data_IF_247380930661
#
_entry.id   IF_247380930661
#
_cell.length_a   1.000
_cell.length_b   1.000
_cell.length_c   1.000
_cell.angle_alpha   90.00
_cell.angle_beta   90.00
_cell.angle_gamma   90.00
#
_symmetry.space_group_name_H-M   'P 1'
#
loop_
_entity.id
_entity.type
_entity.pdbx_description
1 polymer ?
#
# COMPACT_ATOMS: atom_id res chain seq x y z
N UNK A 1 -5.05 3.17 -13.54
CA UNK A 1 -4.15 3.04 -12.56
C UNK A 1 -2.68 3.08 -11.96
N UNK A 2 -1.89 3.97 -13.28
CA UNK A 2 -0.76 4.11 -13.28
C UNK A 2 -0.55 5.71 -12.37
N UNK A 3 -1.34 6.43 -12.89
CA UNK A 3 -1.62 7.57 -12.53
C UNK A 3 -2.08 7.93 -10.99
N UNK A 4 -2.41 6.94 -10.60
CA UNK A 4 -3.78 7.52 -9.41
C UNK A 4 -2.59 7.35 -7.76
N UNK A 5 -2.84 7.90 -6.37
CA UNK A 5 -2.02 7.61 -5.62
C UNK A 5 -2.58 5.93 -4.95
N UNK A 6 -1.80 5.71 -4.04
CA UNK A 6 -1.80 4.35 -3.92
C UNK A 6 -1.19 4.58 -2.88
N UNK A 7 -2.35 3.53 -2.01
CA UNK A 7 -2.00 3.46 -0.10
C UNK A 7 -2.48 1.82 0.28
N UNK A 8 -1.90 1.32 1.29
CA UNK A 8 -2.21 0.40 1.65
C UNK A 8 -3.06 0.42 2.73
N UNK A 9 -4.59 -0.46 2.53
CA UNK A 9 -5.80 -0.46 3.84
C UNK A 9 -4.97 -1.76 4.69
N UNK A 10 -4.89 -1.45 5.91
CA UNK A 10 -4.65 -2.67 6.62
C UNK A 10 -5.93 -3.13 6.94
N UNK A 11 -6.31 -4.85 7.56
CA UNK A 11 -6.72 -5.77 8.34
C UNK A 11 -6.53 -6.61 9.08
N UNK A 12 -7.19 -6.43 9.46
CA UNK A 12 -7.29 -8.33 10.61
C UNK A 12 -7.98 -9.10 10.11
N UNK A 13 -7.79 -10.15 9.65
CA UNK A 13 -6.33 -11.05 8.81
C UNK A 13 -5.57 -9.92 8.08
N UNK A 14 -4.29 -10.12 8.18
CA UNK A 14 -3.64 -9.28 7.12
C UNK A 14 -3.63 -9.84 5.45
N UNK A 15 -4.54 -10.87 5.55
CA UNK A 15 -4.57 -11.33 4.20
C UNK A 15 -5.58 -10.97 3.50
N UNK A 16 -6.43 -10.37 4.03
CA UNK A 16 -7.92 -9.42 3.88
C UNK A 16 -7.54 -7.86 3.47
N UNK A 17 -6.18 -7.58 4.33
CA UNK A 17 -5.84 -6.38 3.27
C UNK A 17 -6.02 -5.24 1.63
N UNK A 18 -6.17 -4.29 1.48
CA UNK A 18 -6.75 -4.19 0.28
C UNK A 18 -5.57 -2.77 -0.20
N UNK A 19 -5.11 -2.48 -1.28
CA UNK A 19 -4.10 -1.80 -2.13
C UNK A 19 -5.69 -0.28 -2.52
N UNK A 20 -5.78 0.24 -1.97
CA UNK A 20 -6.53 1.67 -2.54
C UNK A 20 -5.92 2.56 -3.81
N UNK A 21 -6.69 2.67 -4.92
CA UNK A 21 -5.76 3.53 -5.89
C UNK A 21 -7.06 4.57 -5.95
N UNK A 22 -6.58 6.06 -5.91
CA UNK A 22 -7.60 7.14 -5.70
C UNK A 22 -7.05 8.54 -6.41
N UNK A 23 -7.74 9.75 -6.81
CA UNK A 23 -6.95 11.05 -6.79
C UNK A 23 -7.11 12.16 -6.06
N UNK A 24 -5.96 12.42 -5.70
CA UNK A 24 -5.80 13.68 -4.75
C UNK A 24 -6.76 15.00 -5.24
N UNK A 25 -6.67 15.18 -6.65
CA UNK A 25 -7.87 15.98 -6.84
C UNK A 25 -9.46 16.03 -6.65
N UNK A 26 -9.63 14.30 -6.05
CA UNK A 26 -11.25 14.25 -5.54
C UNK A 26 -11.43 13.53 -7.05
N UNK A 27 -11.27 13.17 -8.03
CA UNK A 27 -11.77 12.93 -9.48
C UNK A 27 -11.95 11.19 -9.16
N UNK A 28 -12.78 10.72 -9.64
CA UNK A 28 -13.13 9.58 -10.04
C UNK A 28 -11.83 8.46 -10.06
N UNK A 29 -11.60 7.55 -9.66
CA UNK A 29 -10.53 6.54 -10.07
C UNK A 29 -11.29 6.18 -10.95
N UNK A 30 -10.55 5.37 -12.21
CA UNK A 30 -11.12 4.68 -13.20
C UNK A 30 -11.53 3.14 -13.04
N UNK A 31 -13.07 2.89 -13.26
CA UNK A 31 -13.28 2.03 -13.18
C UNK A 31 -12.41 0.85 -13.44
N UNK A 32 -12.01 -0.20 -12.26
CA UNK A 32 -11.36 -1.18 -12.64
C UNK A 32 -11.92 -2.55 -12.15
N UNK A 33 -12.41 -3.73 -13.23
CA UNK A 33 -12.83 -4.98 -12.74
C UNK A 33 -12.10 -5.88 -11.82
N UNK A 34 -10.78 -5.53 -11.53
CA UNK A 34 -10.21 -5.96 -10.32
C UNK A 34 -10.46 -5.75 -8.59
N UNK A 35 -11.72 -4.66 -8.84
CA UNK A 35 -11.32 -3.83 -7.11
C UNK A 35 -12.55 -3.63 -7.27
N UNK A 36 -13.18 -2.84 -5.86
CA UNK A 36 -14.63 -2.62 -5.49
C UNK A 36 -14.64 -0.90 -5.47
N UNK A 37 -15.81 -0.37 -5.99
CA UNK A 37 -15.44 1.24 -5.70
C UNK A 37 -15.80 1.57 -3.83
N UNK A 38 -15.46 1.98 -3.36
CA UNK A 38 -15.50 2.46 -1.75
C UNK A 38 -14.97 4.06 -1.82
N UNK A 39 -16.27 4.76 -0.73
CA UNK A 39 -15.72 6.16 0.02
C UNK A 39 -14.65 5.80 1.03
N UNK A 40 -13.92 6.32 0.82
CA UNK A 40 -12.18 6.34 2.29
C UNK A 40 -12.13 7.90 2.90
N UNK A 41 -11.81 7.76 4.43
CA UNK A 41 -11.51 9.17 5.02
C UNK A 41 -9.99 8.71 4.76
N UNK A 42 -9.29 9.76 4.05
CA UNK A 42 -8.19 10.31 4.18
C UNK A 42 -7.70 11.73 4.54
N UNK A 43 -6.49 11.43 5.23
CA UNK A 43 -6.04 13.02 6.02
C UNK A 43 -5.11 13.11 4.27
N UNK A 44 -5.65 14.52 4.00
CA UNK A 44 -4.96 14.87 2.52
C UNK A 44 -5.03 16.51 2.59
N UNK A 45 -4.33 17.27 1.98
CA UNK A 45 -3.65 18.45 2.07
C UNK A 45 -4.62 19.26 2.13
N UNK A 46 -5.49 20.48 2.73
CA UNK A 46 -6.31 20.99 2.47
C UNK A 46 -5.88 22.59 3.16
N UNK A 47 -7.00 23.60 2.95
CA UNK A 47 -6.42 24.77 2.64
C UNK A 47 -5.75 25.40 4.49
N UNK A 48 -6.22 24.69 5.57
CA UNK A 48 -5.61 25.22 6.78
C UNK A 48 -4.72 23.97 7.44
N UNK A 49 -4.44 23.23 6.53
CA UNK A 49 -3.10 22.24 6.66
C UNK A 49 -3.42 21.04 6.35
N UNK A 50 -3.59 19.77 6.92
CA UNK A 50 -3.45 18.45 6.33
C UNK A 50 -5.17 18.20 7.51
N UNK A 51 -6.57 18.30 6.57
CA UNK A 51 -7.99 17.58 6.94
C UNK A 51 -8.77 16.11 6.58
N UNK A 52 -8.80 15.47 7.45
CA UNK A 52 -10.00 14.41 6.99
C UNK A 52 -10.85 14.69 5.63
N UNK A 53 -10.79 14.21 4.46
CA UNK A 53 -11.93 14.04 3.48
C UNK A 53 -12.14 12.87 3.14
N UNK A 54 -13.55 12.20 2.30
CA UNK A 54 -14.06 11.47 1.99
C UNK A 54 -13.38 11.59 0.50
N UNK A 55 -12.67 10.52 -0.18
CA UNK A 55 -12.21 10.47 -1.47
C UNK A 55 -12.88 8.96 -2.10
N UNK A 56 -13.47 8.89 -3.41
CA UNK A 56 -13.75 7.98 -3.95
C UNK A 56 -12.63 6.97 -4.14
N UNK A 57 -12.40 5.53 -3.91
CA UNK A 57 -11.02 4.65 -4.61
C UNK A 57 -11.37 3.37 -4.55
N UNK A 58 -10.74 2.86 -5.85
CA UNK A 58 -10.57 1.35 -5.83
C UNK A 58 -9.63 1.02 -5.15
N UNK A 59 -10.38 -0.19 -4.46
CA UNK A 59 -9.91 -1.56 -3.25
C UNK A 59 -9.47 -2.41 -3.73
N UNK A 60 -8.51 -2.74 -3.94
CA UNK A 60 -7.87 -3.79 -4.85
C UNK A 60 -7.13 -4.81 -4.21
N UNK A 61 -7.83 -6.21 -3.90
CA UNK A 61 -7.13 -7.34 -3.05
C UNK A 61 -5.49 -7.35 -3.47
N UNK A 62 -4.65 -7.20 -2.37
CA UNK A 62 -2.89 -7.37 -2.60
C UNK A 62 -2.58 -8.17 -3.69
N UNK A 63 -3.31 -9.45 -3.71
CA UNK A 63 -3.33 -10.42 -4.89
C UNK A 63 -3.23 -10.02 -6.38
N UNK A 64 -4.34 -8.88 -6.61
CA UNK A 64 -5.26 -8.48 -7.58
C UNK A 64 -4.12 -7.63 -8.12
N UNK A 65 -3.69 -6.94 -7.16
CA UNK A 65 -3.19 -5.17 -6.56
C UNK A 65 -1.45 -5.58 -7.03
N UNK A 66 -0.61 -6.60 -6.79
CA UNK A 66 0.87 -6.64 -7.01
C UNK A 66 1.10 -7.04 -8.06
N UNK A 67 0.83 -7.73 -9.49
CA UNK A 67 1.62 -7.43 -10.54
C UNK A 67 1.53 -6.18 -11.28
N UNK A 68 0.06 -5.10 -10.66
CA UNK A 68 -0.05 -3.87 -11.06
C UNK A 68 1.24 -2.95 -10.39
N UNK A 69 1.36 -2.71 -9.35
CA UNK A 69 2.01 -2.48 -8.71
C UNK A 69 3.78 -2.43 -9.32
N UNK A 70 4.12 -3.69 -9.16
CA UNK A 70 5.42 -4.57 -9.61
C UNK A 70 5.48 -3.26 -11.30
N UNK A 71 4.76 -3.66 -11.81
CA UNK A 71 4.91 -3.03 -12.88
C UNK A 71 5.06 -1.35 -13.20
N UNK A 72 4.19 -1.04 -12.66
CA UNK A 72 3.89 1.09 -11.99
C UNK A 72 5.67 1.14 -11.38
N UNK A 73 6.34 0.61 -10.67
CA UNK A 73 7.57 0.53 -10.17
C UNK A 73 8.65 0.74 -11.53
N UNK A 74 8.43 -0.04 -12.41
CA UNK A 74 9.20 0.29 -13.47
C UNK A 74 8.95 1.33 -14.68
N UNK A 75 7.71 1.55 -14.54
CA UNK A 75 7.35 2.94 -15.43
C UNK A 75 8.31 4.23 -15.09
N UNK A 76 7.94 4.89 -16.32
CA UNK A 76 8.54 6.68 -16.14
C UNK A 76 7.72 7.41 -16.36
N UNK A 77 6.39 7.04 -15.67
CA UNK A 77 4.95 8.23 -15.61
C UNK A 77 4.43 7.02 -14.17
N UNK A 78 4.72 6.83 -13.41
CA UNK A 78 4.25 6.13 -12.27
C UNK A 78 3.67 7.44 -11.36
N UNK A 79 2.95 7.27 -10.39
CA UNK A 79 2.46 8.22 -9.66
C UNK A 79 3.60 7.94 -8.61
N UNK A 80 3.89 8.86 -7.97
CA UNK A 80 5.41 7.95 -6.73
C UNK A 80 5.35 7.28 -5.49
N UNK A 81 3.66 7.58 -5.37
CA UNK A 81 3.26 6.50 -4.17
C UNK A 81 2.87 5.17 -4.56
N UNK A 82 2.99 4.97 -6.44
CA UNK A 82 3.00 3.70 -6.90
C UNK A 82 4.15 2.76 -7.25
N UNK A 83 4.80 3.91 -7.48
CA UNK A 83 6.59 3.17 -7.32
C UNK A 83 6.82 3.41 -5.71
N UNK A 84 6.28 3.54 -5.21
CA UNK A 84 6.58 3.02 -3.90
C UNK A 84 6.04 2.13 -3.34
N UNK A 85 4.92 1.45 -2.93
CA UNK A 85 4.03 0.40 -3.29
C UNK A 85 4.40 -0.70 -4.10
N UNK A 86 4.77 -0.39 -5.16
CA UNK A 86 5.14 -1.53 -6.53
C UNK A 86 6.80 -1.57 -5.54
N UNK A 87 7.85 -0.91 -4.90
CA UNK A 87 8.99 -1.41 -4.84
C UNK A 87 9.11 -2.16 -3.07
N UNK A 88 8.23 -1.64 -2.51
CA UNK A 88 7.94 -2.29 -0.93
C UNK A 88 6.99 -3.46 -1.38
N UNK A 89 6.59 -4.03 -2.60
CA UNK A 89 6.10 -5.30 -3.00
C UNK A 89 7.37 -6.40 -3.34
N UNK A 90 8.17 -5.87 -3.76
CA UNK A 90 9.14 -6.11 -4.62
C UNK A 90 10.03 -6.76 -3.19
N UNK A 91 10.54 -5.60 -2.29
CA UNK A 91 11.08 -6.28 -1.11
C UNK A 91 10.68 -7.27 -0.35
N UNK A 92 9.13 -7.24 -0.23
CA UNK A 92 8.29 -8.36 0.47
C UNK A 92 8.34 -9.70 -0.01
N UNK A 93 8.41 -9.66 -1.65
CA UNK A 93 8.39 -10.90 -2.35
C UNK A 93 9.94 -11.38 -1.94
N UNK A 94 11.23 -10.50 -2.18
CA UNK A 94 12.39 -10.83 -1.99
C UNK A 94 12.47 -11.44 -0.88
N UNK A 95 12.00 -10.87 0.45
CA UNK A 95 12.08 -12.06 1.30
C UNK A 95 11.51 -13.26 1.93
N UNK A 96 10.07 -13.12 0.92
CA UNK A 96 9.74 -14.55 1.22
C UNK A 96 9.95 -15.50 0.03
N UNK A 97 10.79 -15.04 -1.17
CA UNK A 97 11.80 -15.86 -1.89
C UNK A 97 12.81 -16.60 -1.38
N UNK A 98 13.26 -15.77 -0.47
CA UNK A 98 14.61 -16.46 0.68
C UNK A 98 14.17 -17.02 1.58
N UNK A 99 12.52 -17.23 2.32
CA UNK A 99 11.94 -18.21 2.98
C UNK A 99 12.25 -17.59 4.18
N UNK A 100 11.76 -16.27 4.37
CA UNK A 100 12.30 -15.24 5.61
C UNK A 100 10.82 -15.02 5.90
N UNK A 101 10.01 -16.23 6.44
CA UNK A 101 8.72 -16.13 6.63
C UNK A 101 8.75 -16.67 8.50
N UNK A 102 7.94 -15.82 8.93
CA UNK A 102 7.71 -17.10 10.30
C UNK A 102 5.99 -16.89 10.91
N UNK A 103 5.77 -17.71 11.20
CA UNK A 103 4.23 -17.96 11.44
C UNK A 103 4.07 -17.24 12.78
N UNK A 104 3.06 -17.34 13.23
CA UNK A 104 2.29 -16.29 13.95
C UNK A 104 0.92 -16.21 14.01
N UNK A 105 0.53 -15.73 15.36
CA UNK A 105 -1.77 -15.16 15.42
C UNK A 105 -1.21 -13.68 15.36
N UNK A 106 -2.30 -12.81 15.09
CA UNK A 106 -2.50 -11.66 15.36
C UNK A 106 -3.16 -11.35 16.60
N UNK A 107 -3.23 -9.84 16.70
CA UNK A 107 -3.62 -9.58 18.24
C UNK A 107 -5.41 -10.31 18.45
N UNK A 108 -6.10 -10.61 16.79
CA UNK A 108 -6.89 -11.18 17.28
C UNK A 108 -7.27 -12.46 17.08
N UNK A 109 -6.19 -13.63 17.25
CA UNK A 109 -5.43 -14.38 17.25
C UNK A 109 -5.95 -15.04 15.76
N UNK A 110 -5.77 -14.49 14.59
CA UNK A 110 -6.22 -14.92 13.39
C UNK A 110 -4.33 -15.12 12.75
N UNK A 111 -4.55 -16.81 12.24
CA UNK A 111 -3.08 -16.96 12.04
C UNK A 111 -2.43 -15.98 10.78
N UNK A 112 -0.97 -15.42 10.76
CA UNK A 112 -0.32 -14.28 9.93
C UNK A 112 0.60 -15.43 10.13
N UNK A 113 1.48 -14.45 8.78
CA UNK A 113 2.58 -14.70 8.76
C UNK A 113 4.04 -13.33 8.56
N UNK A 114 4.69 -13.11 9.15
CA UNK A 114 5.55 -11.89 9.31
C UNK A 114 6.82 -12.00 8.63
N UNK A 115 7.47 -11.37 8.01
CA UNK A 115 8.95 -11.31 7.49
C UNK A 115 10.10 -11.41 8.97
N UNK A 116 11.02 -12.59 8.43
CA UNK A 116 11.90 -12.54 9.41
C UNK A 116 12.55 -14.16 9.76
N UNK A 117 13.65 -14.10 10.34
CA UNK A 117 14.21 -13.34 10.58
C UNK A 117 15.23 -12.06 9.93
N UNK A 118 15.13 -10.74 9.77
CA UNK A 118 15.79 -9.85 9.04
C UNK A 118 17.05 -9.67 9.44
N UNK A 119 18.14 -9.52 8.07
CA UNK A 119 19.50 -9.12 8.49
C UNK A 119 19.71 -8.16 8.57
N UNK A 120 20.91 -7.23 9.26
CA UNK A 120 21.17 -5.61 8.66
C UNK A 120 20.37 -5.19 7.56
N UNK A 121 21.12 -5.91 6.48
CA UNK A 121 20.68 -5.35 5.03
C UNK A 121 19.27 -5.22 5.15
N UNK A 122 18.70 -6.12 5.23
CA UNK A 122 16.99 -6.31 4.78
C UNK A 122 16.46 -4.63 6.15
N UNK A 123 16.91 -4.85 7.19
CA UNK A 123 16.90 -3.85 7.95
C UNK A 123 16.98 -2.47 7.44
N UNK A 124 18.13 -2.23 6.56
CA UNK A 124 18.57 -1.01 6.05
C UNK A 124 17.70 -0.62 4.79
N UNK A 125 17.46 -1.53 3.98
CA UNK A 125 16.52 -1.59 2.97
C UNK A 125 15.52 -1.36 3.14
N UNK A 126 14.57 -1.75 4.39
CA UNK A 126 13.78 -1.39 5.24
C UNK A 126 13.27 0.13 5.54
N UNK A 127 13.89 0.37 6.12
CA UNK A 127 14.58 1.72 6.60
C UNK A 127 14.64 2.77 5.57
N UNK A 128 15.28 2.56 4.65
CA UNK A 128 15.32 3.54 3.50
C UNK A 128 13.91 3.59 2.69
N UNK A 129 13.27 2.92 2.60
CA UNK A 129 11.79 2.55 2.13
C UNK A 129 11.28 3.54 2.81
N UNK A 130 11.14 3.30 3.96
CA UNK A 130 9.98 3.85 5.10
C UNK A 130 10.10 5.13 4.99
N UNK A 131 11.84 5.62 5.36
CA UNK A 131 12.01 6.97 5.01
C UNK A 131 11.62 7.77 3.17
N UNK A 132 11.48 6.99 2.34
CA UNK A 132 11.25 7.32 1.35
C UNK A 132 9.79 7.50 1.25
N UNK A 133 9.07 7.25 2.12
CA UNK A 133 7.61 6.67 1.13
C UNK A 133 6.78 8.26 1.93
N UNK A 134 5.98 8.35 0.54
CA UNK A 134 5.27 9.55 0.25
C UNK A 134 4.22 9.67 1.59
N UNK A 135 3.96 11.00 1.58
CA UNK A 135 2.67 11.28 2.75
C UNK A 135 1.10 10.44 1.93
N UNK A 136 0.91 10.90 0.87
CA UNK A 136 0.27 10.05 0.10
C UNK A 136 -0.25 8.69 0.10
N UNK A 137 1.56 7.57 0.54
CA UNK A 137 1.04 6.30 0.81
C UNK A 137 0.70 6.01 1.78
N UNK A 138 0.70 6.95 3.11
CA UNK A 138 0.09 7.04 4.18
C UNK A 138 -0.95 7.60 4.91
N UNK A 139 -1.82 8.16 3.87
CA UNK A 139 -2.68 9.29 4.03
C UNK A 139 -4.18 8.47 4.88
N UNK A 140 -4.11 7.26 5.25
CA UNK A 140 -5.46 6.72 6.19
C UNK A 140 -5.03 6.61 7.63
N UNK A 141 -5.67 7.76 8.46
CA UNK A 141 -5.55 8.60 9.48
C UNK A 141 -5.44 7.15 10.59
N UNK A 142 -4.74 7.02 11.54
CA UNK A 142 -4.82 6.19 12.54
C UNK A 142 -6.07 6.29 13.71
N UNK A 143 -6.77 5.67 14.01
CA UNK A 143 -7.85 5.40 14.99
C UNK A 143 -7.16 5.88 16.04
#
# INVERSE_FOLDING_TARGET
MSRCSVLFVPADPPRDGRVAFWHADGTEPPHASIGTQEELTLAVPGDEGVEPAAVSAVLVPVRAALPVLTRARAATETHPTGTFWGTAGVLALQLAARGLLLPGLTVSDHDAWRAGPLSAEDLQRLRELAAAMPPAAHALPLG
#
